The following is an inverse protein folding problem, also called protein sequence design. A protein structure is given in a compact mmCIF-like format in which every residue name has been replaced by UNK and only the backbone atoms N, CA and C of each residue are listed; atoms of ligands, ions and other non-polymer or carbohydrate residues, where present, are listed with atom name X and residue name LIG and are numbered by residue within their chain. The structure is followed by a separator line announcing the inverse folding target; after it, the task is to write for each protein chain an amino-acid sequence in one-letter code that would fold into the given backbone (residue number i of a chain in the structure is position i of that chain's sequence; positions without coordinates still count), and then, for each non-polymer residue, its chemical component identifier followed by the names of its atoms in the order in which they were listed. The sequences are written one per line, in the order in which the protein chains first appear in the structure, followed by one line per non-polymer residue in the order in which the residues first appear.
data_IF_376476783465
#
_entry.id   IF_376476783465
#
_cell.length_a   1.000
_cell.length_b   1.000
_cell.length_c   1.000
_cell.angle_alpha   90.00
_cell.angle_beta   90.00
_cell.angle_gamma   90.00
#
_symmetry.space_group_name_H-M   'P 1'
#
loop_
_entity.id
_entity.type
_entity.pdbx_description
1 polymer ?
#
# COMPACT_ATOMS: atom_id res chain seq x y z
N UNK A 1 20.57 14.28 -0.56
CA UNK A 1 19.21 14.58 -0.12
C UNK A 1 18.43 13.55 0.43
N UNK A 2 18.04 14.18 2.16
CA UNK A 2 17.43 12.64 2.51
C UNK A 2 16.09 12.65 1.90
N UNK A 3 16.18 11.31 1.15
CA UNK A 3 15.59 10.06 0.49
C UNK A 3 13.65 10.56 1.04
N UNK A 4 13.96 10.54 2.55
CA UNK A 4 12.43 10.27 3.52
C UNK A 4 11.91 11.71 3.49
N UNK A 5 12.41 13.23 2.94
CA UNK A 5 11.90 14.21 3.55
C UNK A 5 10.28 14.42 3.62
N UNK A 6 9.99 13.96 2.37
CA UNK A 6 8.30 13.98 2.00
C UNK A 6 7.20 13.14 3.21
N UNK A 7 7.42 12.20 2.65
CA UNK A 7 6.42 10.98 3.93
C UNK A 7 7.07 11.33 5.51
N UNK A 8 7.94 11.39 5.69
CA UNK A 8 8.43 12.14 6.77
C UNK A 8 7.20 13.56 7.36
N UNK A 9 7.82 14.39 6.77
CA UNK A 9 7.18 15.68 6.80
C UNK A 9 5.70 15.87 6.79
N UNK A 10 5.10 14.87 6.35
CA UNK A 10 3.41 14.53 6.46
C UNK A 10 3.17 13.53 7.54
N UNK A 11 3.49 12.61 7.75
CA UNK A 11 3.32 11.84 9.14
C UNK A 11 3.74 12.83 10.28
N UNK A 12 4.81 13.45 10.51
CA UNK A 12 5.41 13.53 11.56
C UNK A 12 4.76 14.91 11.82
N UNK A 13 3.89 16.02 10.93
CA UNK A 13 2.91 16.98 11.12
C UNK A 13 1.09 16.69 11.20
N UNK A 14 1.52 15.51 10.87
CA UNK A 14 -0.03 14.99 11.59
C UNK A 14 0.37 14.42 13.05
N UNK A 15 1.06 13.67 13.75
CA UNK A 15 1.39 13.55 14.86
C UNK A 15 1.01 14.41 15.99
N UNK A 16 1.98 15.94 15.13
CA UNK A 16 2.26 17.11 15.67
C UNK A 16 0.75 18.10 16.04
N UNK A 17 0.04 17.63 14.87
CA UNK A 17 -1.18 18.09 14.84
C UNK A 17 -2.05 17.26 16.11
N UNK A 18 -2.43 16.40 15.81
CA UNK A 18 -2.98 15.08 16.99
C UNK A 18 -2.51 15.77 18.25
N UNK A 19 -1.32 16.10 19.03
CA UNK A 19 -0.79 16.05 20.05
C UNK A 19 -1.39 17.34 20.18
N UNK A 20 -1.47 18.74 19.44
CA UNK A 20 -1.35 19.69 19.88
C UNK A 20 -2.84 20.20 20.09
N UNK A 21 -3.50 19.13 19.63
CA UNK A 21 -5.04 18.98 19.89
C UNK A 21 -5.62 18.25 21.41
N UNK A 22 -4.39 17.58 22.16
CA UNK A 22 -4.33 16.82 23.04
C UNK A 22 -4.58 15.28 23.19
N UNK A 23 -4.69 15.15 21.50
CA UNK A 23 -5.01 13.14 21.47
C UNK A 23 -3.60 12.80 21.39
N UNK A 24 -3.07 12.66 22.47
CA UNK A 24 -1.88 11.84 22.89
C UNK A 24 -1.48 10.32 21.68
N UNK A 25 -0.40 10.21 20.89
CA UNK A 25 -0.24 8.74 20.15
C UNK A 25 -0.51 7.55 20.63
N UNK A 26 -0.52 7.46 22.41
CA UNK A 26 -1.00 6.16 23.39
C UNK A 26 -2.29 6.02 23.33
N UNK A 27 -3.08 7.02 22.62
CA UNK A 27 -4.36 7.00 22.83
C UNK A 27 -4.92 6.81 21.62
N UNK A 28 -4.17 6.62 20.24
CA UNK A 28 -4.83 5.87 19.31
C UNK A 28 -5.35 4.74 18.94
N UNK A 29 -5.13 3.69 19.93
CA UNK A 29 -5.09 2.30 19.52
C UNK A 29 -4.30 2.22 18.23
N UNK A 30 -4.65 0.80 17.71
CA UNK A 30 -3.95 -0.13 16.65
C UNK A 30 -4.13 0.89 15.05
N UNK A 31 -3.49 0.92 14.28
CA UNK A 31 -3.24 2.11 13.43
C UNK A 31 -2.64 0.94 12.16
N UNK A 32 -3.82 1.58 11.29
CA UNK A 32 -3.86 1.01 10.12
C UNK A 32 -3.39 1.50 8.95
N UNK A 33 -2.48 1.60 8.34
CA UNK A 33 -2.15 2.49 7.21
C UNK A 33 -2.83 2.17 6.07
N UNK A 34 -3.52 2.69 4.71
CA UNK A 34 -4.39 2.28 3.57
C UNK A 34 -2.97 3.11 2.39
N UNK A 35 -2.64 2.06 1.37
CA UNK A 35 -1.88 3.22 0.50
C UNK A 35 -2.52 2.05 -1.19
N UNK A 36 -2.79 3.22 -2.17
CA UNK A 36 -2.55 2.47 -3.05
C UNK A 36 -1.90 2.63 -4.31
N UNK A 37 -1.61 2.57 -5.00
CA UNK A 37 0.07 2.59 -6.25
C UNK A 37 0.75 3.18 -5.53
N UNK A 38 1.28 4.27 -6.14
CA UNK A 38 2.30 5.26 -5.26
C UNK A 38 2.19 5.22 -3.93
N UNK A 39 1.08 5.35 -3.33
CA UNK A 39 0.59 5.34 -2.16
C UNK A 39 0.56 4.43 -0.93
N UNK A 40 1.18 3.09 -1.26
CA UNK A 40 1.90 1.56 -0.87
C UNK A 40 2.64 1.62 -0.15
N UNK A 41 3.68 2.28 -1.27
CA UNK A 41 5.19 2.42 -1.08
C UNK A 41 5.35 3.95 0.08
N UNK A 42 4.50 4.86 0.13
CA UNK A 42 4.41 5.72 0.66
C UNK A 42 4.22 5.59 2.24
N UNK A 43 3.27 4.50 2.15
CA UNK A 43 2.38 4.10 3.64
C UNK A 43 3.97 3.33 4.14
N UNK A 44 4.77 2.02 3.64
CA UNK A 44 5.78 1.15 3.92
C UNK A 44 6.81 2.50 4.41
N UNK A 45 7.20 3.30 3.77
CA UNK A 45 8.06 4.33 3.60
C UNK A 45 8.20 5.40 5.55
N UNK A 46 6.68 5.52 5.19
CA UNK A 46 6.25 6.04 6.73
C UNK A 46 6.26 5.07 7.52
N UNK A 47 5.42 3.77 7.63
CA UNK A 47 5.71 3.43 9.12
C UNK A 47 7.20 3.06 9.18
N UNK A 48 7.89 2.34 8.58
CA UNK A 48 9.26 2.10 8.68
C UNK A 48 10.16 3.75 8.99
N UNK A 49 9.43 4.72 8.70
CA UNK A 49 11.08 5.72 9.72
C UNK A 49 9.80 6.40 11.07
N UNK A 50 8.52 5.64 11.08
CA UNK A 50 8.02 6.31 12.43
C UNK A 50 8.48 5.02 13.42
N UNK A 51 8.96 3.92 12.97
CA UNK A 51 9.52 2.75 13.74
C UNK A 51 10.60 3.59 13.95
N UNK A 52 11.57 3.95 13.41
CA UNK A 52 13.10 4.24 13.73
C UNK A 52 13.42 5.18 14.28
N UNK A 53 12.89 6.37 14.35
CA UNK A 53 12.58 7.81 14.90
C UNK A 53 11.53 7.92 15.75
N UNK A 54 10.34 7.64 15.75
CA UNK A 54 9.84 7.61 16.67
C UNK A 54 9.19 6.51 17.65
N UNK A 55 9.92 5.27 17.29
CA UNK A 55 9.31 4.34 18.09
C UNK A 55 8.26 3.43 17.80
N UNK A 56 7.76 4.24 17.36
CA UNK A 56 5.77 3.64 16.60
C UNK A 56 5.95 2.99 16.00
N UNK A 57 5.04 1.40 16.00
CA UNK A 57 5.24 0.26 15.19
C UNK A 57 3.16 0.59 14.52
N UNK A 58 3.83 0.55 13.40
CA UNK A 58 1.99 0.40 12.68
C UNK A 58 1.92 -0.33 12.91
N UNK A 59 0.41 -1.53 12.72
CA UNK A 59 0.27 -2.59 13.40
C UNK A 59 -0.34 -3.29 11.94
N UNK A 60 -0.98 -2.51 10.79
CA UNK A 60 -1.24 -3.04 9.90
C UNK A 60 -0.99 -1.86 8.67
N UNK A 61 -0.41 -2.73 7.38
CA UNK A 61 -0.88 -1.88 6.49
C UNK A 61 -1.60 -2.68 5.32
N UNK A 62 -2.43 -2.19 4.21
CA UNK A 62 -3.00 -2.61 3.47
C UNK A 62 -2.25 -1.84 1.91
N UNK A 63 -1.79 -2.46 1.27
CA UNK A 63 -1.15 -1.98 -0.12
C UNK A 63 -2.21 -2.37 -0.89
N UNK A 64 -2.64 -1.67 -1.74
CA UNK A 64 -3.89 -1.58 -2.85
C UNK A 64 -2.87 -1.64 -4.56
N UNK A 65 -2.79 -2.24 -5.10
CA UNK A 65 -2.30 -2.63 -6.03
C UNK A 65 -0.63 -1.62 -6.18
N UNK A 66 0.22 -1.93 -5.35
CA UNK A 66 1.47 -1.15 -5.27
C UNK A 66 1.87 -0.90 -6.53
N UNK A 67 2.59 -0.15 -6.74
CA UNK A 67 3.01 0.73 -8.55
C UNK A 67 4.55 0.22 -8.51
N UNK A 68 4.43 -0.73 -9.90
CA UNK A 68 5.69 -1.29 -10.37
C UNK A 68 6.68 -0.30 -10.60
N UNK A 69 6.66 0.37 -11.41
CA UNK A 69 7.74 1.53 -11.98
C UNK A 69 8.36 2.27 -11.01
N UNK A 70 9.73 1.77 -10.93
CA UNK A 70 10.89 2.69 -9.93
C UNK A 70 10.77 1.44 -8.60
N UNK A 71 10.02 0.56 -8.39
CA UNK A 71 10.30 -0.35 -7.44
C UNK A 71 9.79 -1.69 -7.67
N UNK A 72 10.96 -2.03 -8.74
CA UNK A 72 10.60 -3.49 -9.96
C UNK A 72 11.73 -4.54 -8.83
N UNK A 73 13.20 -3.51 -8.24
CA UNK A 73 14.07 -4.48 -7.12
C UNK A 73 14.24 -3.33 -5.79
N UNK A 74 14.14 -4.14 -4.70
CA UNK A 74 14.68 -3.47 -3.68
C UNK A 74 15.89 -3.24 -3.66
N UNK A 75 16.35 -2.35 -4.02
CA UNK A 75 17.78 -1.72 -4.37
C UNK A 75 18.31 -0.11 -3.66
N UNK A 76 19.03 -0.79 -2.86
CA UNK A 76 19.73 0.67 -1.87
C UNK A 76 19.63 2.04 -2.36
N UNK A 77 19.62 2.14 -3.62
CA UNK A 77 19.58 3.62 -4.65
C UNK A 77 18.13 4.28 -4.47
N UNK A 78 17.47 3.10 -4.21
CA UNK A 78 15.75 3.39 -5.34
C UNK A 78 14.94 3.73 -3.47
N UNK A 79 13.69 4.49 -4.21
CA UNK A 79 12.64 4.78 -2.72
C UNK A 79 12.49 3.42 -2.17
N UNK A 80 12.35 3.56 -0.80
CA UNK A 80 11.75 2.34 -0.13
C UNK A 80 10.62 1.95 -0.66
N UNK A 81 10.88 0.77 -1.18
CA UNK A 81 9.75 -0.19 -1.74
C UNK A 81 8.71 -0.87 -0.46
N UNK A 82 7.45 -0.66 -0.55
CA UNK A 82 6.81 -1.38 0.84
C UNK A 82 7.25 -3.26 0.55
N UNK A 83 7.50 -3.38 2.72
CA UNK A 83 7.98 -4.28 2.67
C UNK A 83 7.46 -5.17 3.89
N UNK A 84 7.14 -6.60 4.13
CA UNK A 84 6.33 -6.94 5.35
C UNK A 84 6.97 -6.33 6.56
N UNK A 85 8.12 -6.00 6.42
CA UNK A 85 9.34 -5.60 7.83
C UNK A 85 8.33 -4.13 8.20
N UNK A 86 7.44 -3.38 7.51
CA UNK A 86 7.48 -2.17 7.42
C UNK A 86 5.91 -2.16 8.61
N UNK A 87 5.29 -3.30 9.16
CA UNK A 87 4.30 -3.03 9.88
C UNK A 87 4.70 -4.74 10.84
N UNK A 88 3.81 -4.63 11.95
CA UNK A 88 3.12 -5.90 12.10
C UNK A 88 2.61 -7.12 11.72
N UNK A 89 1.60 -6.51 10.45
CA UNK A 89 0.77 -7.23 9.31
C UNK A 89 0.94 -6.22 7.85
N UNK A 90 1.43 -7.15 6.93
CA UNK A 90 1.27 -6.50 6.07
C UNK A 90 0.72 -7.05 4.88
N UNK A 91 -0.36 -6.68 4.14
CA UNK A 91 -1.47 -7.39 3.14
C UNK A 91 -1.48 -6.75 1.97
N UNK A 92 -1.51 -7.51 0.67
CA UNK A 92 -1.48 -6.74 -0.52
C UNK A 92 -2.41 -7.18 -1.33
N UNK A 93 -3.03 -6.41 -2.06
CA UNK A 93 -4.16 -6.69 -3.31
C UNK A 93 -3.16 -6.51 -4.15
N UNK A 94 -3.64 -7.76 -5.21
CA UNK A 94 -2.65 -7.34 -6.82
C UNK A 94 -4.18 -6.80 -8.03
N UNK A 95 -4.25 -6.14 -8.89
CA UNK A 95 -4.78 -6.08 -9.81
C UNK A 95 -4.55 -5.65 -10.62
N UNK A 96 -3.40 -4.79 -11.46
CA UNK A 96 -3.18 -4.15 -12.65
C UNK A 96 -1.50 -4.76 -12.79
N UNK A 97 -0.88 -6.35 -12.72
CA UNK A 97 0.34 -6.82 -12.50
C UNK A 97 0.79 -7.43 -13.90
N UNK A 98 1.89 -7.62 -14.35
CA UNK A 98 2.05 -8.66 -15.24
C UNK A 98 3.29 -8.80 -15.17
N UNK A 99 3.68 -10.36 -15.75
CA UNK A 99 4.86 -11.52 -15.76
C UNK A 99 6.04 -10.29 -16.33
N UNK A 100 5.73 -10.08 -17.18
CA UNK A 100 6.87 -9.05 -17.84
C UNK A 100 7.23 -8.19 -17.46
N UNK A 101 8.47 -7.59 -16.46
CA UNK A 101 8.19 -6.11 -15.99
C UNK A 101 8.26 -4.98 -16.97
N UNK A 102 7.51 -3.89 -16.30
CA UNK A 102 6.77 -2.72 -17.00
C UNK A 102 6.04 -3.04 -18.02
N UNK A 103 5.29 -3.66 -18.16
CA UNK A 103 4.36 -4.15 -18.94
C UNK A 103 2.54 -3.79 -18.62
N UNK A 104 3.12 -3.82 -17.32
CA UNK A 104 2.03 -3.12 -16.31
C UNK A 104 2.46 -2.05 -15.45
N UNK A 105 1.31 -1.78 -14.30
CA UNK A 105 1.47 -0.22 -13.31
C UNK A 105 1.51 -0.93 -11.94
N UNK A 106 0.91 -2.26 -11.91
CA UNK A 106 1.06 -2.92 -10.32
C UNK A 106 2.07 -4.22 -10.48
N UNK A 107 2.69 -4.19 -9.42
CA UNK A 107 3.87 -4.78 -8.94
C UNK A 107 3.37 -6.30 -8.84
N UNK A 108 3.79 -7.38 -9.22
CA UNK A 108 3.58 -8.54 -9.20
C UNK A 108 4.14 -9.35 -7.73
N UNK A 109 5.45 -9.24 -7.32
CA UNK A 109 5.99 -9.76 -6.20
C UNK A 109 5.04 -9.65 -5.56
N UNK A 110 5.33 -11.00 -4.56
CA UNK A 110 4.30 -11.02 -3.10
C UNK A 110 5.50 -10.28 -1.92
N UNK A 111 5.07 -9.21 -2.21
CA UNK A 111 5.76 -7.88 -0.78
C UNK A 111 5.37 -8.00 0.80
N UNK A 112 3.77 -8.00 1.12
CA UNK A 112 3.00 -8.79 1.96
C UNK A 112 3.79 -10.54 2.81
N UNK A 113 2.92 -10.03 4.29
CA UNK A 113 2.75 -11.04 4.98
C UNK A 113 1.70 -11.92 4.11
N UNK A 114 0.43 -11.54 3.51
CA UNK A 114 -0.41 -12.12 2.63
C UNK A 114 -0.68 -11.09 1.68
N UNK A 115 -0.61 -12.18 0.20
CA UNK A 115 -0.76 -11.05 -1.18
C UNK A 115 -2.07 -12.06 -1.70
N UNK A 116 -2.81 -10.87 -2.08
CA UNK A 116 -4.00 -11.51 -2.75
C UNK A 116 -4.27 -11.11 -4.65
N UNK A 117 -4.25 -12.10 -5.04
CA UNK A 117 -4.01 -11.96 -6.74
C UNK A 117 -5.37 -12.21 -7.24
N UNK A 118 -6.27 -10.78 -7.29
CA UNK A 118 -7.67 -11.00 -7.87
C UNK A 118 -7.72 -11.44 -9.35
N UNK A 119 -8.37 -12.19 -9.48
CA UNK A 119 -8.42 -12.66 -11.09
C UNK A 119 -7.32 -12.96 -11.52
N UNK A 120 -5.92 -13.30 -10.97
CA UNK A 120 -4.58 -13.81 -11.12
C UNK A 120 -3.27 -12.71 -10.66
N UNK A 121 -3.99 -11.42 -10.53
CA UNK A 121 -3.65 -10.09 -10.25
C UNK A 121 -3.11 -9.13 -11.66
N UNK A 122 -3.67 -10.20 -12.94
CA UNK A 122 -2.92 -8.86 -13.95
C UNK A 122 -4.53 -7.94 -14.65
N UNK A 123 -4.74 -7.76 -15.92
CA UNK A 123 -5.63 -7.02 -15.64
C UNK A 123 -6.90 -7.45 -15.74
N UNK A 124 -7.55 -6.37 -14.74
CA UNK A 124 -9.11 -7.18 -14.91
C UNK A 124 -10.13 -7.22 -15.37
N UNK A 125 -10.84 -8.07 -15.73
CA UNK A 125 -12.52 -8.71 -16.69
C UNK A 125 -12.89 -7.13 -17.17
N UNK A 126 -13.30 -6.53 -16.44
CA UNK A 126 -13.70 -5.39 -16.82
C UNK A 126 -13.21 -3.97 -17.41
N UNK A 127 -12.05 -4.30 -17.18
CA UNK A 127 -10.78 -3.38 -17.72
C UNK A 127 -10.85 -3.50 -19.55
N UNK A 128 -11.08 -4.78 -19.73
CA UNK A 128 -10.43 -4.89 -21.54
C UNK A 128 -11.68 -4.15 -22.70
N UNK A 129 -12.49 -3.06 -21.79
CA UNK A 129 -13.37 -3.30 -22.74
C UNK A 129 -12.90 -1.85 -22.65
N UNK A 130 -12.23 -1.07 -22.18
CA UNK A 130 -12.30 0.55 -22.00
C UNK A 130 -10.78 1.19 -23.11
N UNK A 131 -10.66 0.27 -24.23
CA UNK A 131 -9.95 0.93 -24.97
C UNK A 131 -9.69 1.90 -25.43
N UNK A 132 -11.08 2.73 -25.68
CA UNK A 132 -11.03 4.14 -26.00
C UNK A 132 -11.78 5.17 -25.05
N UNK A 133 -11.54 5.37 -23.66
CA UNK A 133 -12.05 6.05 -22.76
C UNK A 133 -11.21 6.04 -21.83
N UNK A 134 -10.46 6.97 -21.67
CA UNK A 134 -9.56 7.87 -20.56
C UNK A 134 -10.81 7.86 -18.89
N UNK A 135 -11.74 7.44 -18.82
CA UNK A 135 -12.56 8.23 -17.95
C UNK A 135 -13.69 6.96 -17.69
N UNK A 136 -13.27 6.08 -16.64
CA UNK A 136 -13.81 5.82 -16.24
C UNK A 136 -12.99 5.42 -14.33
N UNK A 137 -12.59 6.54 -14.03
CA UNK A 137 -12.03 6.64 -12.48
C UNK A 137 -13.09 6.43 -11.13
N UNK A 138 -13.96 5.51 -11.29
CA UNK A 138 -14.72 4.94 -9.90
C UNK A 138 -14.30 3.41 -9.78
N UNK A 139 -13.90 2.61 -10.63
CA UNK A 139 -13.65 1.43 -10.21
C UNK A 139 -12.80 0.64 -9.09
N UNK A 140 -11.95 1.68 -8.81
CA UNK A 140 -11.28 1.33 -7.57
C UNK A 140 -11.77 1.35 -6.31
N UNK A 141 -13.04 1.77 -6.36
CA UNK A 141 -13.57 1.46 -4.72
C UNK A 141 -14.41 0.26 -4.99
N UNK A 142 -15.07 0.06 -6.22
CA UNK A 142 -15.62 -1.61 -6.19
C UNK A 142 -14.34 -2.52 -5.73
N UNK A 143 -13.22 -2.72 -6.32
CA UNK A 143 -12.19 -3.68 -6.03
C UNK A 143 -11.86 -3.33 -4.35
N UNK A 144 -11.69 -2.00 -3.88
CA UNK A 144 -11.13 -2.12 -2.58
C UNK A 144 -13.03 -2.43 -1.87
N UNK A 145 -13.88 -1.91 -2.27
CA UNK A 145 -15.39 -2.54 -1.19
C UNK A 145 -15.16 -4.03 -1.50
N UNK A 146 -14.36 -4.55 -2.44
CA UNK A 146 -14.86 -6.26 -3.01
C UNK A 146 -13.61 -6.40 -1.92
N UNK A 147 -12.62 -5.91 -1.54
CA UNK A 147 -11.33 -6.35 0.02
C UNK A 147 -11.65 -6.18 0.93
N UNK A 148 -12.61 -5.38 1.08
CA UNK A 148 -13.17 -5.10 2.49
C UNK A 148 -14.63 -5.79 2.96
N UNK A 149 -15.54 -6.54 1.87
CA UNK A 149 -16.49 -7.82 1.70
C UNK A 149 -15.64 -9.17 1.39
N UNK A 150 -14.07 -9.09 1.29
CA UNK A 150 -13.58 -10.60 1.16
C UNK A 150 -12.94 -10.44 2.54
N UNK A 151 -12.50 -9.76 2.98
CA UNK A 151 -11.72 -9.68 4.26
C UNK A 151 -13.03 -9.96 5.66
N UNK A 152 -14.11 -9.44 5.23
CA UNK A 152 -15.20 -10.38 6.12
C UNK A 152 -15.80 -11.68 5.80
N UNK A 153 -15.58 -12.20 4.87
CA UNK A 153 -15.71 -13.37 4.57
C UNK A 153 -14.89 -14.53 4.29
N UNK A 154 -13.39 -14.07 4.94
CA UNK A 154 -12.37 -15.17 4.04
C UNK A 154 -12.37 -16.45 4.97
N UNK A 155 -13.12 -17.42 4.86
CA UNK A 155 -12.97 -18.50 4.70
C UNK A 155 -12.76 -19.32 3.09
N UNK A 156 -11.26 -19.00 3.01
CA UNK A 156 -10.59 -19.22 1.68
C UNK A 156 -8.85 -19.57 1.99
N UNK A 157 -8.28 -20.53 2.34
CA UNK A 157 -7.19 -21.20 2.15
C UNK A 157 -7.17 -21.85 0.71
N UNK A 158 -6.02 -21.58 0.33
CA UNK A 158 -5.99 -22.13 -0.89
C UNK A 158 -4.33 -22.94 -0.42
#
# INVERSE_FOLDING_TARGET
MNRYRGARRFFSGMIDHWESKGVKRADWGPVHFLGHSLGAHAAGQAAHYLKQQDKFRVNRITGLDPAEPCFEEPRETEPKRLSREDADFVDIVHTDGAVTRNAALGLMDPIGDLDFYIDGGNLQPDCMGAANEAKKRPEFYKYFLGYVKIARHSEYSC
#
